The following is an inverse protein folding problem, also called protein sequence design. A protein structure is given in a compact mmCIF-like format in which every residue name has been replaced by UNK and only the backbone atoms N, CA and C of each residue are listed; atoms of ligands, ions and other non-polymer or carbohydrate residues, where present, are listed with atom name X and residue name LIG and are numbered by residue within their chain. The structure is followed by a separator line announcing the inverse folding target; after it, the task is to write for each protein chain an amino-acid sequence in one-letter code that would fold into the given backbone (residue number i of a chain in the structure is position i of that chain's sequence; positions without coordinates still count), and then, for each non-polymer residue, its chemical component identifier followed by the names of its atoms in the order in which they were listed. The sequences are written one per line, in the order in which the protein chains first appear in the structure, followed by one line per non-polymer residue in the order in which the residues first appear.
data_IF_318383479763
#
_entry.id   IF_318383479763
#
_cell.length_a   1.000
_cell.length_b   1.000
_cell.length_c   1.000
_cell.angle_alpha   90.00
_cell.angle_beta   90.00
_cell.angle_gamma   90.00
#
_symmetry.space_group_name_H-M   'P 1'
#
loop_
_entity.id
_entity.type
_entity.pdbx_description
1 polymer ?
#
# COMPACT_ATOMS: atom_id res chain seq x y z
N UNK A 1 -27.10 -59.11 -37.05
CA UNK A 1 -25.94 -58.29 -36.94
C UNK A 1 -25.78 -56.71 -36.74
N UNK A 2 -25.14 -56.39 -35.86
CA UNK A 2 -25.19 -55.53 -34.56
C UNK A 2 -24.35 -53.57 -35.37
N UNK A 3 -25.10 -53.05 -34.72
CA UNK A 3 -24.79 -51.58 -35.42
C UNK A 3 -24.46 -50.89 -34.51
N UNK A 4 -23.44 -50.89 -33.56
CA UNK A 4 -22.79 -49.83 -32.35
C UNK A 4 -23.07 -48.61 -32.70
N UNK A 5 -24.26 -48.04 -32.40
CA UNK A 5 -24.27 -46.34 -32.10
C UNK A 5 -23.11 -45.68 -31.29
N UNK A 6 -22.23 -45.49 -31.68
CA UNK A 6 -21.08 -44.00 -30.80
C UNK A 6 -21.84 -42.76 -30.45
N UNK A 7 -22.16 -42.81 -29.23
CA UNK A 7 -22.19 -41.50 -29.00
C UNK A 7 -21.42 -40.73 -28.09
N UNK A 8 -21.00 -39.65 -28.86
CA UNK A 8 -19.78 -38.59 -29.02
C UNK A 8 -20.61 -37.78 -27.83
N UNK A 9 -20.11 -37.33 -26.50
CA UNK A 9 -20.60 -36.59 -26.09
C UNK A 9 -19.74 -35.48 -25.73
N UNK A 10 -19.91 -34.63 -26.25
CA UNK A 10 -19.12 -33.09 -26.20
C UNK A 10 -19.07 -32.48 -24.67
N UNK A 11 -18.19 -33.03 -24.08
CA UNK A 11 -18.33 -31.90 -22.88
C UNK A 11 -17.30 -30.64 -23.05
N UNK A 12 -18.47 -29.02 -23.19
CA UNK A 12 -18.41 -28.17 -23.91
C UNK A 12 -17.51 -28.15 -21.84
N UNK A 13 -16.15 -27.70 -22.12
CA UNK A 13 -15.78 -27.16 -20.98
C UNK A 13 -15.80 -25.66 -20.86
N UNK A 14 -17.35 -25.43 -19.97
CA UNK A 14 -17.28 -23.72 -19.26
C UNK A 14 -16.28 -23.38 -18.56
N UNK A 15 -15.16 -22.87 -19.24
CA UNK A 15 -13.94 -22.21 -18.22
C UNK A 15 -14.91 -21.14 -18.00
N UNK A 16 -15.16 -21.04 -16.89
CA UNK A 16 -15.68 -20.03 -16.04
C UNK A 16 -14.42 -19.00 -15.56
N UNK A 17 -14.07 -18.28 -16.61
CA UNK A 17 -13.25 -17.05 -16.22
C UNK A 17 -13.64 -16.37 -15.04
N UNK A 18 -13.66 -16.68 -13.47
CA UNK A 18 -13.77 -15.51 -12.49
C UNK A 18 -12.57 -14.63 -13.05
N UNK A 19 -13.22 -13.40 -13.37
CA UNK A 19 -12.65 -11.97 -13.42
C UNK A 19 -12.61 -11.50 -12.04
N UNK A 20 -11.62 -12.00 -11.47
CA UNK A 20 -11.54 -11.15 -10.22
C UNK A 20 -11.21 -9.33 -10.55
N UNK A 21 -11.86 -9.00 -9.96
CA UNK A 21 -11.88 -7.41 -9.71
C UNK A 21 -10.51 -7.29 -9.37
N UNK A 22 -9.15 -7.09 -10.50
CA UNK A 22 -8.46 -6.82 -10.31
C UNK A 22 -7.69 -5.01 -9.49
N UNK A 23 -7.56 -5.15 -7.57
CA UNK A 23 -7.68 -3.56 -7.55
C UNK A 23 -5.88 -2.95 -7.90
N UNK A 24 -5.21 -4.15 -8.25
CA UNK A 24 -3.93 -3.59 -8.47
C UNK A 24 -3.84 -4.05 -10.11
N UNK A 25 -3.85 -2.64 -10.77
CA UNK A 25 -3.52 -3.04 -12.18
C UNK A 25 -2.33 -2.20 -12.70
N UNK A 26 -1.84 -3.00 -13.96
CA UNK A 26 -0.98 -2.85 -14.43
C UNK A 26 -0.92 -1.69 -15.36
N UNK A 27 -1.59 -0.96 -15.15
CA UNK A 27 -1.17 0.79 -15.39
C UNK A 27 -0.25 1.32 -14.83
N UNK A 28 0.46 2.16 -15.25
CA UNK A 28 1.32 2.70 -14.93
C UNK A 28 1.02 4.39 -15.74
N UNK A 29 0.23 5.12 -15.06
CA UNK A 29 0.37 6.52 -15.63
C UNK A 29 0.54 7.85 -14.69
N UNK A 30 1.49 8.34 -15.21
CA UNK A 30 1.79 9.78 -14.15
C UNK A 30 1.31 10.86 -13.95
N UNK A 31 1.46 11.85 -13.35
CA UNK A 31 0.63 13.02 -13.61
C UNK A 31 0.38 13.60 -14.68
N UNK A 32 1.64 13.72 -15.57
CA UNK A 32 0.99 14.56 -16.83
C UNK A 32 0.24 13.61 -17.58
N UNK A 33 0.08 12.43 -17.75
CA UNK A 33 -0.49 11.20 -18.22
C UNK A 33 -2.15 11.70 -17.80
N UNK A 34 -2.50 11.96 -16.57
CA UNK A 34 -3.99 11.77 -16.02
C UNK A 34 -4.11 13.24 -16.26
N UNK A 35 -3.36 14.34 -15.99
CA UNK A 35 -3.87 15.22 -15.90
C UNK A 35 -4.72 16.04 -17.22
N UNK A 36 -5.55 16.98 -16.96
CA UNK A 36 -6.27 17.34 -17.85
C UNK A 36 -7.97 17.48 -17.61
N UNK A 37 -8.85 17.73 -18.39
CA UNK A 37 -10.09 17.44 -18.65
C UNK A 37 -10.91 16.59 -18.95
N UNK A 38 -11.83 15.45 -17.32
CA UNK A 38 -12.13 14.80 -17.98
C UNK A 38 -13.80 14.47 -17.96
N UNK A 39 -14.61 13.65 -18.87
CA UNK A 39 -15.89 13.54 -18.79
C UNK A 39 -16.05 12.47 -17.97
N UNK A 40 -16.42 12.60 -16.65
CA UNK A 40 -17.03 11.00 -15.91
C UNK A 40 -18.48 10.95 -15.95
N UNK A 41 -18.98 9.62 -16.85
CA UNK A 41 -20.18 9.05 -16.62
C UNK A 41 -20.81 8.46 -15.57
N UNK A 42 -22.23 8.89 -14.92
CA UNK A 42 -22.40 7.73 -13.53
C UNK A 42 -23.58 7.49 -13.82
N UNK A 43 -23.85 6.53 -13.33
CA UNK A 43 -24.54 5.19 -13.31
C UNK A 43 -25.51 5.73 -12.53
N UNK A 44 -26.91 5.07 -12.16
CA UNK A 44 -27.66 4.95 -11.46
C UNK A 44 -27.44 4.82 -9.53
N UNK A 45 -28.49 5.20 -8.64
CA UNK A 45 -27.58 5.19 -7.69
C UNK A 45 -28.02 4.19 -7.02
N UNK A 46 -27.48 3.41 -6.28
CA UNK A 46 -27.52 1.95 -5.48
C UNK A 46 -28.08 2.51 -4.33
N UNK A 47 -28.67 1.51 -3.92
CA UNK A 47 -29.43 1.67 -2.41
C UNK A 47 -28.72 1.28 -1.58
N UNK A 48 -28.89 2.38 -0.31
CA UNK A 48 -28.05 2.42 1.30
C UNK A 48 -27.89 1.02 1.70
N UNK A 49 -27.03 0.32 1.75
CA UNK A 49 -26.68 -1.18 2.52
C UNK A 49 -27.23 -2.02 1.44
N UNK A 50 -27.06 -2.18 0.41
CA UNK A 50 -27.31 -3.03 -0.62
C UNK A 50 -25.44 -3.55 -0.89
N UNK A 51 -25.55 -4.43 -0.45
CA UNK A 51 -23.91 -5.62 -0.83
C UNK A 51 -24.06 -6.02 -2.41
N UNK A 52 -24.72 -5.95 -3.60
CA UNK A 52 -24.46 -6.09 -4.70
C UNK A 52 -24.52 -5.10 -5.22
N UNK A 53 -23.93 -4.07 -5.00
CA UNK A 53 -22.88 -3.53 -6.53
C UNK A 53 -21.51 -3.32 -6.30
N UNK A 54 -21.29 -3.61 -7.52
CA UNK A 54 -19.55 -4.02 -8.07
C UNK A 54 -19.52 -3.33 -9.32
N UNK A 55 -18.37 -2.44 -9.20
CA UNK A 55 -18.18 -1.85 -10.06
C UNK A 55 -17.04 -2.45 -10.91
N UNK A 56 -17.19 -3.47 -11.62
CA UNK A 56 -16.39 -4.16 -12.41
C UNK A 56 -15.33 -3.64 -13.74
N UNK A 57 -14.16 -3.95 -14.46
CA UNK A 57 -13.55 -3.49 -15.00
C UNK A 57 -15.12 -4.12 -16.61
N UNK A 58 -15.73 -4.94 -16.26
CA UNK A 58 -16.81 -5.44 -16.82
C UNK A 58 -18.15 -4.79 -16.96
N UNK A 59 -18.12 -3.77 -15.82
CA UNK A 59 -19.68 -3.50 -15.74
C UNK A 59 -20.22 -2.77 -16.88
N UNK A 60 -21.35 -2.66 -17.71
CA UNK A 60 -22.02 -1.37 -18.69
C UNK A 60 -22.58 -0.81 -17.52
N UNK A 61 -22.24 0.77 -18.16
CA UNK A 61 -23.16 1.96 -16.71
C UNK A 61 -24.06 2.12 -18.07
N UNK A 62 -25.10 2.02 -17.47
CA UNK A 62 -26.30 2.65 -18.10
C UNK A 62 -25.82 4.45 -17.25
N UNK A 63 -25.63 4.53 -18.26
CA UNK A 63 -25.30 6.77 -17.59
C UNK A 63 -26.91 7.40 -17.61
N UNK A 64 -26.96 8.06 -16.72
CA UNK A 64 -27.52 8.93 -16.22
C UNK A 64 -27.33 10.05 -16.13
N UNK A 65 -26.07 11.01 -14.85
CA UNK A 65 -25.62 12.32 -16.26
C UNK A 65 -24.28 11.80 -15.99
N UNK A 66 -23.63 13.18 -16.89
CA UNK A 66 -22.18 13.36 -16.82
C UNK A 66 -22.03 14.60 -16.13
N UNK A 67 -20.60 14.59 -15.75
CA UNK A 67 -19.96 15.77 -14.81
C UNK A 67 -18.82 15.64 -15.57
N UNK A 68 -18.11 17.11 -15.88
CA UNK A 68 -16.87 17.68 -16.65
C UNK A 68 -16.12 18.08 -15.29
N UNK A 69 -14.78 17.24 -15.37
CA UNK A 69 -13.87 17.74 -14.37
C UNK A 69 -12.94 18.03 -14.91
N UNK A 70 -11.90 19.36 -14.73
CA UNK A 70 -10.38 19.45 -14.84
C UNK A 70 -10.08 19.43 -13.79
N UNK A 71 -8.61 18.01 -13.89
CA UNK A 71 -7.29 18.16 -13.27
C UNK A 71 -6.49 18.87 -13.24
N UNK A 72 -5.61 19.49 -12.40
CA UNK A 72 -4.10 20.27 -12.83
C UNK A 72 -3.58 20.00 -11.46
N UNK A 73 -2.55 20.07 -11.67
CA UNK A 73 -1.42 20.03 -10.92
C UNK A 73 -0.84 20.70 -9.79
N UNK A 74 -0.75 20.26 -8.33
CA UNK A 74 -0.41 19.21 -8.36
C UNK A 74 -1.40 18.11 -7.52
N UNK A 75 -2.42 19.00 -7.56
CA UNK A 75 -3.68 18.21 -6.60
C UNK A 75 -4.63 19.00 -6.77
N UNK A 76 -4.85 20.11 -7.99
CA UNK A 76 -6.58 20.75 -7.78
C UNK A 76 -7.42 20.16 -8.78
N UNK A 77 -8.88 19.81 -8.20
CA UNK A 77 -9.71 19.22 -9.09
C UNK A 77 -10.68 20.64 -9.02
N UNK A 78 -11.37 20.80 -10.66
CA UNK A 78 -12.26 21.97 -10.61
C UNK A 78 -13.34 21.24 -12.08
N UNK A 79 -14.81 21.53 -10.84
CA UNK A 79 -15.61 20.85 -11.91
C UNK A 79 -16.15 22.13 -12.88
N UNK A 80 -17.13 21.20 -13.90
CA UNK A 80 -18.06 22.47 -14.49
C UNK A 80 -18.71 23.62 -13.95
N UNK A 81 -18.99 23.74 -12.70
CA UNK A 81 -19.50 24.63 -11.95
C UNK A 81 -18.36 25.79 -11.40
N UNK A 82 -16.98 25.04 -11.44
CA UNK A 82 -15.98 26.09 -10.89
C UNK A 82 -15.72 25.94 -9.43
N UNK A 83 -16.24 24.85 -8.70
CA UNK A 83 -15.80 24.16 -7.39
C UNK A 83 -14.80 23.84 -7.46
N UNK A 84 -13.91 24.00 -6.63
CA UNK A 84 -12.86 23.88 -6.75
C UNK A 84 -12.72 22.56 -5.24
N UNK A 85 -11.82 21.37 -6.03
CA UNK A 85 -11.70 20.20 -4.72
C UNK A 85 -10.31 19.62 -5.08
N UNK A 86 -10.27 18.44 -4.68
CA UNK A 86 -8.62 17.88 -4.42
C UNK A 86 -8.46 16.65 -5.60
N UNK A 87 -7.65 16.19 -5.87
CA UNK A 87 -7.16 15.08 -6.84
C UNK A 87 -5.52 14.59 -6.21
N UNK A 88 -5.69 13.02 -6.20
CA UNK A 88 -4.32 12.54 -6.11
C UNK A 88 -4.26 11.27 -6.99
N UNK A 89 -2.64 10.75 -7.77
CA UNK A 89 -2.64 9.40 -7.99
C UNK A 89 -2.87 8.14 -7.03
N UNK A 90 -2.91 7.52 -7.19
CA UNK A 90 -3.03 5.91 -6.73
C UNK A 90 -2.06 5.45 -7.25
N UNK A 91 -0.45 5.25 -6.81
CA UNK A 91 0.28 4.60 -7.26
C UNK A 91 0.51 4.34 -8.69
N UNK A 92 0.17 5.49 -9.44
CA UNK A 92 0.46 5.42 -11.14
C UNK A 92 -0.56 4.85 -11.35
N UNK A 93 -1.41 3.82 -11.20
CA UNK A 93 -2.34 3.22 -11.21
C UNK A 93 -3.88 2.90 -11.94
N UNK A 94 -4.06 3.99 -11.08
CA UNK A 94 -5.23 5.15 -10.78
C UNK A 94 -5.14 6.52 -10.34
N UNK A 95 -6.05 6.69 -9.74
CA UNK A 95 -6.38 8.50 -9.08
C UNK A 95 -7.76 8.48 -8.60
N UNK A 96 -8.29 9.52 -7.69
CA UNK A 96 -8.74 9.44 -6.88
C UNK A 96 -9.34 11.11 -7.03
N UNK A 97 -10.69 11.46 -6.99
CA UNK A 97 -11.17 13.06 -7.11
C UNK A 97 -11.99 13.33 -6.39
N UNK A 98 -12.18 13.96 -5.26
CA UNK A 98 -12.92 14.57 -4.59
C UNK A 98 -13.76 16.32 -5.02
N UNK A 99 -14.70 16.75 -5.30
CA UNK A 99 -14.78 18.06 -5.91
C UNK A 99 -16.64 17.66 -5.95
N UNK A 100 -17.38 19.01 -5.67
CA UNK A 100 -18.57 19.63 -5.59
C UNK A 100 -19.17 18.57 -4.77
N UNK A 101 -18.77 18.17 -3.42
CA UNK A 101 -19.48 17.13 -2.23
C UNK A 101 -19.28 15.29 -3.20
N UNK A 102 -18.43 15.61 -4.30
CA UNK A 102 -18.55 13.53 -4.71
C UNK A 102 -17.13 13.56 -4.87
N UNK A 103 -16.90 12.08 -4.15
CA UNK A 103 -16.11 11.79 -4.53
C UNK A 103 -15.65 10.19 -5.56
N UNK A 104 -15.32 10.30 -6.39
CA UNK A 104 -14.68 9.18 -7.44
C UNK A 104 -13.39 8.77 -7.46
N UNK A 105 -13.86 7.21 -7.05
CA UNK A 105 -12.16 6.33 -7.31
C UNK A 105 -12.17 5.63 -8.25
N UNK A 106 -11.30 5.55 -9.51
CA UNK A 106 -11.04 4.81 -10.37
C UNK A 106 -9.47 4.19 -10.67
N UNK A 107 -9.33 3.27 -11.57
CA UNK A 107 -8.22 2.48 -12.16
C UNK A 107 -8.46 3.06 -13.57
N UNK A 108 -6.75 3.55 -14.18
CA UNK A 108 -6.68 3.67 -15.48
C UNK A 108 -7.02 2.41 -16.37
N UNK A 109 -7.22 2.02 -17.37
CA UNK A 109 -7.54 1.49 -18.56
C UNK A 109 -5.92 0.77 -18.58
N UNK A 110 -6.08 -0.52 -18.99
CA UNK A 110 -4.53 -1.12 -19.85
C UNK A 110 -4.65 -2.13 -20.22
N UNK A 111 -4.11 -2.38 -21.47
CA UNK A 111 -4.12 -3.63 -22.40
C UNK A 111 -2.95 -4.98 -22.08
N UNK A 112 -2.46 -4.67 -21.32
CA UNK A 112 -1.84 -5.62 -21.50
C UNK A 112 -0.47 -5.14 -20.52
N UNK A 113 0.34 -5.57 -19.82
CA UNK A 113 1.68 -5.27 -19.29
C UNK A 113 2.82 -4.02 -19.96
N UNK A 114 2.39 -3.71 -20.69
CA UNK A 114 3.12 -2.70 -21.77
C UNK A 114 2.35 -1.80 -22.65
N UNK A 115 0.98 -1.34 -22.13
CA UNK A 115 0.22 -0.25 -22.81
C UNK A 115 -1.13 -0.11 -22.00
N UNK A 116 -0.54 1.19 -21.11
CA UNK A 116 -1.50 1.72 -20.29
C UNK A 116 -2.44 3.04 -21.62
N UNK A 117 -3.47 3.22 -21.11
CA UNK A 117 -4.58 4.14 -21.74
C UNK A 117 -4.75 4.95 -20.71
N UNK A 118 -3.98 6.50 -20.48
CA UNK A 118 -4.16 6.54 -19.33
C UNK A 118 -5.02 8.01 -19.61
N UNK A 119 -5.98 8.08 -20.73
CA UNK A 119 -7.03 8.46 -20.85
C UNK A 119 -8.29 8.14 -20.81
N UNK A 120 -8.17 6.81 -19.94
CA UNK A 120 -9.28 6.15 -19.61
C UNK A 120 -9.51 5.57 -18.23
N UNK A 121 -10.60 5.62 -17.66
CA UNK A 121 -10.80 4.92 -16.06
C UNK A 121 -11.96 3.73 -16.27
N UNK A 122 -11.34 2.68 -15.53
CA UNK A 122 -12.20 1.45 -16.05
C UNK A 122 -13.54 1.91 -15.17
N UNK A 123 -14.98 0.89 -15.23
CA UNK A 123 -15.72 1.60 -14.40
C UNK A 123 -15.61 1.55 -12.59
N UNK A 124 -15.70 2.52 -12.11
CA UNK A 124 -14.90 2.61 -10.62
C UNK A 124 -16.37 3.38 -9.88
N UNK A 125 -16.14 3.58 -8.45
CA UNK A 125 -16.70 4.19 -7.67
C UNK A 125 -17.04 5.69 -7.21
N UNK A 126 -18.07 6.09 -7.52
CA UNK A 126 -18.54 7.53 -6.90
C UNK A 126 -19.37 7.09 -5.37
N UNK A 127 -19.40 8.19 -4.97
CA UNK A 127 -20.47 8.32 -3.73
C UNK A 127 -20.15 9.84 -3.28
N UNK A 128 -21.18 10.68 -2.58
CA UNK A 128 -20.95 11.71 -1.93
C UNK A 128 -20.07 11.56 -0.75
N UNK A 129 -19.77 13.06 -0.77
CA UNK A 129 -18.57 12.51 0.88
C UNK A 129 -19.11 12.17 2.04
N UNK A 130 -20.42 11.82 2.68
CA UNK A 130 -20.87 10.97 3.58
C UNK A 130 -20.92 9.67 2.98
N UNK A 131 -20.78 9.48 2.10
CA UNK A 131 -20.80 7.84 1.60
C UNK A 131 -22.28 7.35 1.29
N UNK A 132 -22.86 7.82 1.10
CA UNK A 132 -24.28 7.53 0.63
C UNK A 132 -25.02 7.32 -0.99
N UNK A 133 -24.54 8.39 -1.42
CA UNK A 133 -25.07 8.10 -2.86
C UNK A 133 -23.96 7.41 -3.74
N UNK A 134 -24.05 6.31 -3.65
CA UNK A 134 -23.02 5.28 -4.33
C UNK A 134 -23.57 5.09 -5.43
N UNK A 135 -22.28 5.44 -6.75
CA UNK A 135 -22.71 4.79 -7.80
C UNK A 135 -21.88 4.16 -8.99
N UNK A 136 -21.69 3.87 -9.94
CA UNK A 136 -20.63 3.30 -10.77
C UNK A 136 -20.51 4.73 -11.72
N UNK A 137 -18.93 4.65 -12.36
CA UNK A 137 -18.58 6.11 -13.11
C UNK A 137 -17.54 5.11 -13.92
N UNK A 138 -17.38 5.47 -15.08
CA UNK A 138 -16.63 5.52 -16.22
C UNK A 138 -15.90 7.44 -16.16
N UNK A 139 -14.58 7.55 -16.57
CA UNK A 139 -14.17 8.53 -17.10
C UNK A 139 -13.63 8.10 -18.18
N UNK A 140 -13.64 9.59 -18.99
CA UNK A 140 -12.93 9.73 -20.46
C UNK A 140 -12.33 10.97 -20.69
N UNK A 141 -10.96 10.90 -20.20
CA UNK A 141 -9.78 11.87 -21.11
C UNK A 141 -10.51 13.20 -22.28
N UNK A 142 -10.52 14.22 -22.02
CA UNK A 142 -10.79 14.77 -23.54
C UNK A 142 -9.48 14.46 -24.64
N UNK A 143 -8.34 15.06 -23.79
CA UNK A 143 -7.39 14.28 -24.93
C UNK A 143 -6.76 13.16 -24.65
N UNK A 144 -6.19 12.71 -25.52
CA UNK A 144 -5.78 11.18 -25.78
C UNK A 144 -4.31 11.02 -24.70
N UNK A 145 -4.37 9.96 -24.41
CA UNK A 145 -2.84 9.55 -23.25
C UNK A 145 -2.45 8.27 -23.33
N UNK A 146 -2.11 7.53 -24.39
CA UNK A 146 -1.21 6.67 -24.06
C UNK A 146 -0.12 6.11 -24.26
N UNK A 147 0.25 5.49 -23.48
CA UNK A 147 1.76 5.36 -22.40
C UNK A 147 2.14 3.88 -23.02
N UNK A 148 3.49 3.77 -23.77
CA UNK A 148 3.94 2.44 -23.87
C UNK A 148 5.30 2.16 -23.30
N UNK A 149 5.18 0.93 -22.73
CA UNK A 149 6.22 0.35 -21.70
C UNK A 149 7.13 -0.11 -22.33
N UNK A 150 8.50 0.05 -22.52
CA UNK A 150 9.81 -0.84 -22.97
C UNK A 150 9.21 -2.40 -22.16
N UNK A 151 9.33 -3.05 -23.31
CA UNK A 151 10.08 -4.14 -22.18
C UNK A 151 11.55 -4.22 -22.06
N UNK A 152 11.59 -3.95 -20.20
CA UNK A 152 13.05 -4.16 -20.00
C UNK A 152 12.96 -5.42 -19.81
N UNK A 153 13.87 -6.28 -21.06
CA UNK A 153 14.17 -7.79 -21.05
C UNK A 153 15.42 -7.60 -19.96
N UNK A 154 15.02 -7.77 -18.91
CA UNK A 154 15.99 -9.09 -18.11
C UNK A 154 15.39 -9.77 -18.30
N UNK A 155 16.27 -10.87 -18.69
CA UNK A 155 16.09 -12.32 -18.83
C UNK A 155 16.73 -12.81 -17.76
N UNK A 156 15.49 -13.50 -17.15
CA UNK A 156 16.03 -13.99 -15.53
C UNK A 156 16.43 -15.45 -15.57
N UNK A 157 17.11 -15.64 -16.47
CA UNK A 157 17.23 -17.49 -17.07
C UNK A 157 19.07 -17.15 -16.57
N UNK A 158 19.92 -17.68 -15.75
CA UNK A 158 20.98 -18.02 -15.51
C UNK A 158 21.91 -17.11 -14.69
N UNK A 159 21.32 -16.89 -13.29
CA UNK A 159 22.59 -15.83 -12.34
C UNK A 159 22.34 -17.08 -11.06
N UNK A 160 23.59 -17.13 -10.73
CA UNK A 160 24.11 -18.28 -9.33
C UNK A 160 23.39 -17.15 -8.38
N UNK A 161 22.32 -16.90 -8.00
CA UNK A 161 21.75 -16.05 -7.01
C UNK A 161 22.65 -16.55 -5.43
N UNK A 162 22.99 -15.40 -4.93
CA UNK A 162 23.74 -15.66 -3.81
C UNK A 162 22.21 -16.41 -2.37
N UNK A 163 22.95 -17.32 -1.81
CA UNK A 163 21.70 -17.62 -1.13
C UNK A 163 20.89 -16.93 0.04
N UNK A 164 20.31 -16.16 0.17
CA UNK A 164 19.82 -15.59 0.72
C UNK A 164 20.05 -16.21 2.23
N UNK A 165 20.06 -15.84 3.19
CA UNK A 165 20.15 -15.91 4.59
C UNK A 165 21.49 -16.85 4.93
N UNK A 166 22.32 -17.18 3.87
CA UNK A 166 23.65 -17.84 4.07
C UNK A 166 24.45 -16.64 5.12
N UNK A 167 25.78 -17.73 5.58
CA UNK A 167 26.42 -17.34 6.54
C UNK A 167 27.46 -16.46 6.19
N UNK A 168 27.74 -16.79 4.97
CA UNK A 168 28.58 -16.21 3.56
C UNK A 168 28.04 -14.84 3.08
N UNK A 169 26.93 -14.74 2.82
CA UNK A 169 26.21 -13.60 2.89
C UNK A 169 26.44 -12.80 3.84
N UNK A 170 26.26 -12.88 4.95
CA UNK A 170 26.29 -12.35 6.60
C UNK A 170 27.13 -11.82 6.64
N UNK A 171 28.74 -12.83 6.55
CA UNK A 171 30.04 -12.37 6.54
C UNK A 171 30.55 -11.31 5.55
N UNK A 172 29.89 -11.20 4.84
CA UNK A 172 30.02 -9.94 3.36
C UNK A 172 29.51 -9.10 3.65
N UNK A 173 28.17 -9.12 4.33
CA UNK A 173 27.78 -7.44 4.67
C UNK A 173 28.68 -6.62 5.69
N UNK A 174 28.63 -7.48 6.30
CA UNK A 174 29.64 -7.11 8.43
C UNK A 174 30.73 -7.05 8.15
N UNK A 175 31.25 -7.68 7.23
CA UNK A 175 32.91 -6.57 6.88
C UNK A 175 32.53 -5.52 5.82
N UNK A 176 31.81 -5.46 5.16
CA UNK A 176 31.51 -4.32 4.05
C UNK A 176 31.10 -3.22 4.38
N UNK A 177 30.34 -2.83 5.78
CA UNK A 177 29.82 -1.61 6.58
C UNK A 177 29.75 -1.97 7.93
N UNK A 178 29.61 -0.77 9.17
CA UNK A 178 30.17 -0.91 10.28
C UNK A 178 28.67 -0.02 10.98
N UNK A 179 27.54 0.63 9.78
CA UNK A 179 26.34 1.02 11.22
C UNK A 179 25.00 0.29 11.62
N UNK A 180 24.83 -0.94 10.77
CA UNK A 180 24.41 -2.20 11.31
C UNK A 180 24.63 -3.66 11.05
N UNK A 181 24.56 -4.82 11.95
CA UNK A 181 24.69 -5.76 12.29
C UNK A 181 23.95 -6.78 11.50
N UNK A 182 23.91 -7.62 10.42
CA UNK A 182 23.57 -9.03 9.77
C UNK A 182 23.61 -10.12 10.49
N UNK A 183 22.91 -10.76 10.23
CA UNK A 183 22.77 -12.34 11.04
C UNK A 183 21.91 -13.20 10.53
N UNK A 184 22.00 -14.51 10.41
CA UNK A 184 21.13 -15.56 9.45
C UNK A 184 19.74 -15.51 10.41
N UNK A 185 18.52 -15.97 10.28
CA UNK A 185 17.89 -16.47 11.30
C UNK A 185 17.39 -17.81 10.56
N UNK A 186 17.40 -18.26 11.81
CA UNK A 186 16.21 -20.20 11.15
C UNK A 186 15.61 -20.24 10.89
N UNK A 187 14.40 -19.03 11.17
CA UNK A 187 13.27 -19.81 10.70
C UNK A 187 13.29 -18.98 8.88
N UNK A 188 13.81 -18.72 8.37
CA UNK A 188 14.40 -18.32 6.80
C UNK A 188 15.09 -19.60 6.44
N UNK A 189 15.45 -20.67 7.34
CA UNK A 189 16.00 -21.57 6.52
C UNK A 189 14.97 -22.31 5.96
N UNK A 190 15.45 -23.11 4.28
CA UNK A 190 14.58 -23.63 3.59
C UNK A 190 14.07 -22.91 2.37
N UNK A 191 13.36 -21.62 2.81
CA UNK A 191 12.89 -20.47 2.05
C UNK A 191 13.25 -20.70 0.64
N UNK A 192 11.90 -20.80 -0.39
CA UNK A 192 12.76 -20.46 -1.65
C UNK A 192 12.13 -18.67 -1.64
N UNK A 193 13.08 -18.56 -3.02
CA UNK A 193 13.39 -17.35 -3.43
C UNK A 193 11.63 -16.37 -3.41
N UNK A 194 10.89 -17.40 -3.78
CA UNK A 194 9.44 -16.66 -4.11
C UNK A 194 8.99 -16.39 -2.86
N UNK A 195 9.61 -17.41 -1.70
CA UNK A 195 8.92 -16.91 0.01
C UNK A 195 9.53 -15.80 0.38
N UNK A 196 10.12 -15.68 -0.17
CA UNK A 196 10.96 -14.40 0.08
C UNK A 196 10.96 -12.99 -0.50
N UNK A 197 10.42 -13.30 -1.80
CA UNK A 197 9.20 -12.11 -2.43
C UNK A 197 7.64 -11.75 -1.74
N UNK A 198 7.18 -12.97 -1.53
CA UNK A 198 6.44 -13.11 -0.51
C UNK A 198 6.36 -12.14 0.82
N UNK A 199 7.05 -12.24 1.41
CA UNK A 199 7.02 -11.98 2.50
C UNK A 199 8.19 -10.34 2.57
N UNK A 200 8.50 -10.16 1.21
CA UNK A 200 8.92 -8.78 1.16
C UNK A 200 7.72 -8.11 -0.10
N UNK A 201 6.42 -8.57 0.81
CA UNK A 201 5.17 -7.58 -0.34
C UNK A 201 4.82 -8.43 -1.57
N UNK A 202 4.84 -9.72 -1.79
CA UNK A 202 4.18 -10.33 -3.26
C UNK A 202 5.13 -9.29 -4.82
N UNK A 203 4.54 -10.07 -5.65
CA UNK A 203 4.78 -9.86 -6.43
C UNK A 203 4.23 -8.47 -7.42
N UNK A 204 3.17 -8.15 -6.99
CA UNK A 204 2.06 -7.25 -7.32
C UNK A 204 2.09 -5.80 -6.52
N UNK A 205 3.14 -6.10 -5.21
CA UNK A 205 3.04 -4.58 -4.59
C UNK A 205 4.60 -4.08 -5.40
N UNK A 206 4.97 -4.70 -7.03
CA UNK A 206 6.01 -4.36 -7.63
C UNK A 206 5.57 -2.49 -7.97
N UNK A 207 6.13 -1.85 -7.76
CA UNK A 207 6.14 -0.21 -8.54
C UNK A 207 6.73 0.08 -9.91
N UNK A 208 6.46 0.36 -11.14
CA UNK A 208 7.22 0.31 -12.43
C UNK A 208 7.93 1.91 -12.00
N UNK A 209 7.54 2.75 -11.77
CA UNK A 209 7.85 4.15 -11.11
C UNK A 209 6.98 4.46 -9.82
N UNK A 210 8.67 4.72 -8.74
CA UNK A 210 8.25 4.82 -7.81
C UNK A 210 8.20 6.43 -7.74
N UNK A 211 7.74 7.40 -6.98
CA UNK A 211 8.07 9.04 -6.45
C UNK A 211 9.36 8.91 -5.24
N UNK A 212 10.15 9.91 -5.26
CA UNK A 212 11.44 10.08 -4.51
C UNK A 212 10.65 11.45 -3.54
N UNK A 213 10.94 10.59 -2.31
CA UNK A 213 11.27 12.22 -1.04
C UNK A 213 11.93 13.50 -2.17
N UNK A 214 10.26 14.38 -1.82
CA UNK A 214 10.72 15.74 -2.22
C UNK A 214 11.37 16.29 -1.41
N UNK A 215 11.92 17.68 -2.02
CA UNK A 215 13.19 18.83 -1.23
C UNK A 215 12.20 19.51 -0.15
N UNK A 216 12.87 19.51 1.21
CA UNK A 216 12.45 20.08 2.19
C UNK A 216 12.14 21.46 1.93
N UNK A 217 10.96 22.48 1.97
CA UNK A 217 10.73 23.90 1.40
C UNK A 217 11.55 24.56 3.52
N UNK A 218 10.98 25.66 3.08
CA UNK A 218 11.73 26.72 4.49
C UNK A 218 10.65 26.60 4.95
N UNK A 219 9.16 26.81 4.91
CA UNK A 219 8.27 26.75 6.11
C UNK A 219 8.72 25.18 7.06
N UNK A 220 8.53 24.17 6.01
CA UNK A 220 8.80 22.70 6.75
C UNK A 220 10.40 22.36 7.61
N UNK A 221 11.57 23.64 6.96
CA UNK A 221 12.45 23.61 7.83
C UNK A 221 12.86 24.37 9.23
N UNK A 222 11.96 25.14 9.25
CA UNK A 222 11.22 25.97 10.64
C UNK A 222 10.72 24.93 11.55
N UNK A 223 9.74 23.88 11.03
CA UNK A 223 8.75 23.30 11.61
C UNK A 223 9.89 22.15 11.87
N UNK A 224 10.60 21.72 11.16
CA UNK A 224 11.64 20.41 11.73
C UNK A 224 12.71 21.09 12.89
N UNK A 225 13.09 22.24 12.91
CA UNK A 225 13.25 22.96 14.14
C UNK A 225 12.62 23.17 15.42
N UNK A 226 11.41 22.80 15.43
CA UNK A 226 10.28 22.83 16.45
C UNK A 226 10.31 21.19 16.99
N UNK A 227 10.87 20.51 16.38
CA UNK A 227 10.63 18.41 16.64
C UNK A 227 11.32 18.59 17.60
N UNK A 228 11.46 17.45 18.27
CA UNK A 228 12.53 17.01 19.13
C UNK A 228 13.35 15.70 18.56
N UNK A 229 14.88 15.82 19.01
CA UNK A 229 16.19 14.98 17.93
C UNK A 229 15.53 13.90 17.98
N UNK A 230 14.60 13.44 18.78
CA UNK A 230 13.99 11.70 18.67
C UNK A 230 12.48 11.69 19.52
N UNK A 231 12.24 10.87 18.78
CA UNK A 231 10.53 10.65 19.46
C UNK A 231 10.28 9.03 19.12
N UNK A 232 9.54 8.64 19.92
CA UNK A 232 8.93 7.24 20.09
C UNK A 232 7.52 6.99 20.57
N UNK A 233 6.81 6.44 19.52
CA UNK A 233 5.09 6.53 19.86
C UNK A 233 5.37 5.34 21.36
N UNK A 234 6.31 3.86 21.00
CA UNK A 234 6.45 2.61 22.34
C UNK A 234 6.80 3.45 23.48
N UNK A 235 7.28 5.02 23.69
CA UNK A 235 7.35 5.24 25.16
C UNK A 235 7.23 6.48 25.29
N UNK A 236 6.08 7.18 25.15
CA UNK A 236 5.26 8.63 25.60
C UNK A 236 4.74 8.46 26.91
N UNK A 237 5.20 9.30 27.45
CA UNK A 237 4.83 9.35 28.73
C UNK A 237 4.74 8.58 29.62
N UNK A 238 6.00 7.09 29.56
CA UNK A 238 6.19 5.82 30.01
C UNK A 238 4.57 4.89 29.78
N UNK A 239 3.84 4.98 28.20
CA UNK A 239 2.84 4.35 27.66
C UNK A 239 3.90 3.89 26.76
N UNK A 240 2.97 2.53 25.95
CA UNK A 240 3.58 2.30 24.71
C UNK A 240 1.81 2.36 23.71
N UNK A 241 1.96 3.05 23.00
CA UNK A 241 0.86 3.66 22.21
C UNK A 241 0.53 2.47 21.06
N UNK A 242 2.27 1.95 20.50
CA UNK A 242 2.31 1.12 19.22
C UNK A 242 1.43 -0.68 19.90
N UNK A 243 0.96 -1.44 19.07
CA UNK A 243 0.11 -2.39 19.15
C UNK A 243 1.23 -3.94 18.62
N UNK A 244 1.29 -5.06 19.10
CA UNK A 244 2.21 -6.31 18.98
C UNK A 244 2.71 -5.88 17.88
N UNK A 245 3.72 -6.46 18.08
CA UNK A 245 4.55 -6.91 16.02
C UNK A 245 4.09 -8.38 16.09
N UNK A 246 3.39 -8.59 14.57
CA UNK A 246 2.99 -9.59 14.31
C UNK A 246 3.67 -10.22 13.12
N UNK A 247 3.07 -11.60 12.52
CA UNK A 247 3.82 -12.38 11.66
C UNK A 247 2.84 -12.54 10.67
N UNK A 248 3.58 -11.82 9.34
CA UNK A 248 2.50 -12.18 7.85
C UNK A 248 3.10 -13.57 7.15
N UNK A 249 4.29 -14.00 7.59
CA UNK A 249 4.35 -15.72 7.61
C UNK A 249 4.67 -15.40 5.78
N UNK A 250 5.06 -16.62 4.88
CA UNK A 250 5.26 -16.10 3.23
C UNK A 250 3.91 -16.13 3.07
N UNK A 251 3.85 -14.54 3.01
CA UNK A 251 2.48 -14.09 2.41
C UNK A 251 2.53 -12.75 2.51
N UNK A 252 1.94 -12.02 0.89
CA UNK A 252 2.62 -10.69 0.39
C UNK A 252 1.02 -9.54 1.22
N UNK A 253 0.80 -9.87 2.41
CA UNK A 253 -0.39 -9.16 3.20
C UNK A 253 0.58 -8.32 3.82
N UNK A 254 2.22 -7.58 4.37
CA UNK A 254 2.33 -6.67 4.34
C UNK A 254 1.44 -5.17 4.46
N UNK A 255 0.81 -5.18 3.47
CA UNK A 255 0.40 -3.72 3.23
C UNK A 255 -1.26 -3.58 4.30
N UNK A 256 -1.50 -5.16 4.41
CA UNK A 256 -2.61 -5.20 5.62
C UNK A 256 -2.42 -5.52 6.75
N UNK A 257 -0.72 -5.84 7.10
CA UNK A 257 -0.31 -5.90 8.39
C UNK A 257 -0.02 -4.09 9.33
N UNK A 258 0.46 -3.39 8.04
CA UNK A 258 1.22 -2.25 8.23
C UNK A 258 -0.11 -1.30 8.18
N UNK A 259 -0.98 -1.43 7.62
CA UNK A 259 -2.55 -0.55 7.42
C UNK A 259 -3.30 -1.01 8.72
N UNK A 260 -3.39 -1.97 9.75
CA UNK A 260 -3.75 -2.49 10.69
C UNK A 260 -3.11 -1.95 12.14
N UNK A 261 -2.03 -2.13 11.82
CA UNK A 261 -1.21 -1.48 13.18
C UNK A 261 -1.14 -0.16 12.87
N UNK A 262 -0.83 0.63 12.07
CA UNK A 262 -1.55 2.43 11.73
C UNK A 262 -2.87 2.76 12.29
N UNK A 263 -3.80 1.60 12.34
CA UNK A 263 -5.10 2.17 12.62
C UNK A 263 -5.55 2.04 14.21
N UNK A 264 -4.95 0.80 14.52
CA UNK A 264 -4.93 0.67 16.00
C UNK A 264 -4.21 1.06 16.82
N UNK A 265 -2.87 2.09 16.09
CA UNK A 265 -1.81 2.69 17.26
C UNK A 265 -2.25 3.88 16.91
N UNK A 266 -3.17 4.39 15.83
CA UNK A 266 -3.95 5.67 16.36
C UNK A 266 -4.62 6.06 17.01
N UNK A 267 -5.49 5.03 17.27
CA UNK A 267 -6.91 4.68 18.22
C UNK A 267 -6.39 4.60 19.66
N UNK A 268 -5.48 4.09 19.71
CA UNK A 268 -5.01 3.86 20.77
C UNK A 268 -4.49 5.29 21.42
N UNK A 269 -3.80 5.90 20.66
CA UNK A 269 -3.13 7.89 21.40
C UNK A 269 -4.57 8.62 20.82
N UNK A 270 -5.62 8.57 20.14
CA UNK A 270 -6.83 9.18 20.49
C UNK A 270 -7.75 8.84 21.73
N UNK A 271 -7.87 7.38 21.86
CA UNK A 271 -8.15 7.12 23.21
C UNK A 271 -7.30 7.04 24.12
N UNK A 272 -6.50 7.28 24.65
CA UNK A 272 -5.33 6.94 25.16
C UNK A 272 -5.24 6.25 26.22
N UNK A 273 -4.90 5.17 25.42
CA UNK A 273 -4.84 3.64 25.30
C UNK A 273 -6.31 2.82 26.14
N UNK A 274 -7.20 3.53 26.29
CA UNK A 274 -9.05 2.71 26.87
C UNK A 274 -8.96 1.69 25.74
N UNK A 275 -8.71 2.02 24.32
CA UNK A 275 -9.22 1.05 23.23
C UNK A 275 -8.32 0.32 22.95
N UNK A 276 -8.01 -1.04 22.84
CA UNK A 276 -6.64 -1.74 22.22
C UNK A 276 -7.75 -2.86 20.76
N UNK A 277 -7.81 -2.07 20.38
CA UNK A 277 -8.11 -3.35 19.30
C UNK A 277 -6.89 -4.23 18.83
N UNK A 278 -6.90 -5.37 17.96
CA UNK A 278 -6.46 -6.35 17.00
C UNK A 278 -7.07 -6.42 16.06
N UNK A 279 -6.80 -5.61 14.61
CA UNK A 279 -7.42 -5.72 13.33
C UNK A 279 -6.94 -7.37 12.45
N UNK A 280 -7.94 -7.11 11.75
CA UNK A 280 -7.70 -8.67 11.16
C UNK A 280 -7.37 -8.61 9.55
N UNK A 281 -5.76 -8.83 10.06
CA UNK A 281 -5.30 -8.92 8.22
C UNK A 281 -5.40 -9.99 6.84
N UNK A 282 -6.06 -10.89 7.44
CA UNK A 282 -7.16 -12.09 7.11
C UNK A 282 -8.39 -11.37 6.28
N UNK A 283 -8.78 -10.65 7.04
CA UNK A 283 -10.04 -9.76 6.20
C UNK A 283 -9.82 -9.23 5.18
N UNK A 284 -8.94 -8.46 5.19
CA UNK A 284 -7.98 -7.42 3.88
C UNK A 284 -7.62 -8.64 2.97
N UNK A 285 -6.81 -10.38 3.22
CA UNK A 285 -6.47 -10.99 2.31
C UNK A 285 -7.83 -11.61 1.57
N UNK A 286 -8.74 -12.15 2.27
CA UNK A 286 -9.62 -12.72 1.47
C UNK A 286 -11.13 -11.77 0.96
N UNK A 287 -11.15 -10.73 1.32
CA UNK A 287 -12.64 -9.98 1.55
C UNK A 287 -11.97 -8.63 0.56
N UNK A 288 -11.15 -8.26 0.45
CA UNK A 288 -10.64 -6.90 -0.01
C UNK A 288 -11.10 -6.95 -1.76
N UNK A 289 -12.03 -5.83 -2.31
CA UNK A 289 -11.55 -5.75 -3.38
C UNK A 289 -10.65 -5.07 -4.20
N UNK A 290 -9.66 -3.91 -3.23
CA UNK A 290 -8.76 -3.51 -3.38
C UNK A 290 -7.40 -3.64 -2.97
N UNK A 291 -7.33 -4.94 -3.21
CA UNK A 291 -5.71 -5.58 -2.67
C UNK A 291 -5.41 -7.28 -3.38
N UNK A 292 -4.59 -7.94 -3.41
CA UNK A 292 -4.65 -9.61 -4.29
C UNK A 292 -4.00 -10.43 -3.50
N UNK A 293 -4.43 -10.17 -1.70
CA UNK A 293 -4.02 -10.98 -0.86
C UNK A 293 -3.16 -11.10 -0.95
N UNK A 294 -2.24 -12.64 -0.90
CA UNK A 294 -0.82 -12.65 -0.58
C UNK A 294 0.08 -12.43 -1.64
N UNK A 295 -0.56 -12.08 -3.00
CA UNK A 295 -0.08 -11.20 -3.61
C UNK A 295 0.36 -10.11 -4.00
N UNK A 296 -0.18 -9.35 -3.23
CA UNK A 296 0.05 -8.21 -2.73
C UNK A 296 -0.73 -7.03 -2.69
N UNK A 297 -0.42 -5.62 -2.41
CA UNK A 297 -1.48 -4.20 -1.99
C UNK A 297 -0.87 -3.16 -1.64
N UNK A 298 -1.97 -2.10 -1.06
CA UNK A 298 -1.12 -1.04 -0.92
C UNK A 298 -1.66 -0.43 0.20
N UNK A 299 -1.00 0.12 1.45
CA UNK A 299 -2.05 0.77 2.83
C UNK A 299 -2.93 2.09 2.25
N UNK A 300 -2.55 3.09 1.43
CA UNK A 300 -3.54 3.79 0.50
C UNK A 300 -4.96 2.96 0.56
N UNK A 301 -4.29 2.23 -0.20
CA UNK A 301 -6.32 1.44 -0.88
C UNK A 301 -6.55 0.75 0.45
N UNK A 302 -5.94 0.44 1.69
CA UNK A 302 -6.40 -0.80 2.94
C UNK A 302 -6.80 0.18 3.72
N UNK A 303 -5.53 0.77 4.36
CA UNK A 303 -5.72 1.41 6.00
C UNK A 303 -6.34 3.21 5.18
N UNK A 304 -6.81 3.11 4.22
CA UNK A 304 -7.49 4.37 3.51
C UNK A 304 -8.92 3.99 3.65
N UNK A 305 -8.63 4.10 1.56
CA UNK A 305 -10.34 3.66 0.89
C UNK A 305 -11.01 2.48 1.81
N UNK A 306 -10.77 1.08 2.01
CA UNK A 306 -11.29 -0.06 2.56
C UNK A 306 -11.92 0.25 4.09
N UNK A 307 -10.65 1.04 4.73
CA UNK A 307 -11.45 1.22 6.43
C UNK A 307 -11.90 2.59 6.33
N UNK A 308 -12.56 3.21 5.04
CA UNK A 308 -12.99 3.83 5.01
C UNK A 308 -14.56 3.42 4.75
N UNK A 309 -14.79 2.58 3.24
CA UNK A 309 -15.82 1.77 2.55
C UNK A 309 -16.55 0.72 3.23
N UNK A 310 -15.49 0.07 3.71
CA UNK A 310 -16.38 -1.04 4.55
C UNK A 310 -15.57 -1.41 6.08
N UNK A 311 -14.99 -0.69 6.77
CA UNK A 311 -14.24 -0.89 7.98
C UNK A 311 -13.68 -1.93 8.33
N UNK A 312 -12.78 -1.98 9.28
CA UNK A 312 -12.06 -2.77 9.56
C UNK A 312 -12.93 -3.67 10.85
N UNK A 313 -12.56 -5.36 10.78
CA UNK A 313 -13.07 -6.33 11.58
C UNK A 313 -11.90 -6.57 12.36
N UNK A 314 -12.25 -6.99 13.82
CA UNK A 314 -11.05 -7.45 14.86
C UNK A 314 -10.42 -8.98 14.69
N UNK A 315 -9.36 -8.95 15.02
CA UNK A 315 -8.53 -10.80 14.85
C UNK A 315 -9.37 -11.95 14.68
N UNK A 316 -10.52 -11.83 15.93
CA UNK A 316 -11.16 -12.88 16.48
C UNK A 316 -12.35 -13.27 14.93
N UNK A 317 -12.58 -11.90 14.91
CA UNK A 317 -13.65 -12.48 13.18
C UNK A 317 -13.27 -13.08 12.10
N UNK A 318 -11.79 -12.72 11.93
CA UNK A 318 -10.73 -13.91 10.58
C UNK A 318 -9.75 -13.88 11.18
N UNK A 319 -9.23 -14.80 11.87
CA UNK A 319 -8.33 -14.92 12.45
C UNK A 319 -6.99 -15.36 11.13
N UNK A 320 -6.03 -14.71 11.66
CA UNK A 320 -4.74 -14.81 10.19
C UNK A 320 -4.25 -16.25 10.35
N UNK A 321 -4.35 -16.20 8.92
CA UNK A 321 -3.89 -17.88 8.10
C UNK A 321 -2.76 -18.00 7.40
N UNK A 322 -2.65 -16.72 6.89
CA UNK A 322 -0.67 -16.59 6.59
C UNK A 322 -1.15 -16.91 4.46
N UNK A 323 -2.62 -17.40 4.21
CA UNK A 323 -2.50 -18.02 2.61
C UNK A 323 -3.93 -17.25 1.94
N UNK A 324 -3.69 -17.33 0.89
CA UNK A 324 -5.43 -16.48 0.56
C UNK A 324 -6.56 -17.84 0.25
N UNK A 325 -7.75 -17.20 0.33
CA UNK A 325 -8.77 -17.75 0.89
C UNK A 325 -10.12 -17.51 0.06
N UNK A 326 -11.07 -17.83 0.20
CA UNK A 326 -12.13 -16.91 0.05
C UNK A 326 -12.96 -16.36 1.17
N UNK A 327 -13.35 -15.07 0.94
CA UNK A 327 -13.96 -14.22 2.23
C UNK A 327 -14.86 -15.07 3.21
N UNK A 328 -14.64 -15.40 4.12
CA UNK A 328 -15.08 -16.26 5.53
C UNK A 328 -15.47 -14.86 6.41
N UNK A 329 -15.21 -13.78 6.70
CA UNK A 329 -15.59 -13.07 7.55
C UNK A 329 -17.35 -12.51 7.48
N UNK A 330 -17.41 -12.99 8.56
CA UNK A 330 -19.39 -13.16 9.11
C UNK A 330 -19.60 -11.60 8.94
N UNK A 331 -20.80 -11.53 8.32
CA UNK A 331 -21.63 -9.49 8.37
C UNK A 331 -21.53 -9.42 9.58
N UNK A 332 -22.01 -10.45 10.64
CA UNK A 332 -22.46 -9.88 12.33
C UNK A 332 -21.22 -9.10 12.66
N UNK A 333 -19.99 -9.35 11.84
CA UNK A 333 -18.83 -8.44 13.03
C UNK A 333 -18.86 -6.97 12.61
N UNK A 334 -19.07 -6.82 14.08
CA UNK A 334 -18.55 -5.00 14.07
C UNK A 334 -16.95 -4.45 12.83
N UNK A 335 -17.85 -3.29 12.87
CA UNK A 335 -16.59 -2.78 11.60
C UNK A 335 -15.98 -1.49 12.37
N UNK A 336 -15.31 -1.55 12.44
CA UNK A 336 -14.44 0.07 12.59
C UNK A 336 -13.76 0.85 11.77
N UNK A 337 -14.25 2.23 11.25
CA UNK A 337 -14.08 2.88 10.50
C UNK A 337 -12.97 3.64 10.38
N UNK A 338 -12.44 4.43 9.29
CA UNK A 338 -11.65 5.41 9.30
C UNK A 338 -12.15 7.00 8.63
N UNK A 339 -11.69 7.67 8.64
CA UNK A 339 -11.67 9.42 7.60
C UNK A 339 -10.17 9.88 7.27
N UNK A 340 -10.42 11.15 6.94
CA UNK A 340 -9.20 11.86 6.29
C UNK A 340 -8.13 10.97 6.24
N UNK A 341 -7.64 10.12 5.56
CA UNK A 341 -6.66 9.57 5.11
C UNK A 341 -6.32 10.43 3.70
N UNK A 342 -5.03 10.19 3.86
CA UNK A 342 -4.40 10.65 2.65
C UNK A 342 -2.69 10.37 2.94
N UNK A 343 -2.28 10.70 1.72
CA UNK A 343 -0.29 10.59 1.78
C UNK A 343 -0.24 11.93 2.04
N UNK A 344 1.04 11.63 2.65
CA UNK A 344 1.75 12.56 3.85
C UNK A 344 2.47 13.49 2.85
N UNK A 345 1.80 14.97 3.45
CA UNK A 345 2.38 15.81 2.01
C UNK A 345 1.70 15.82 1.20
N UNK A 346 0.02 15.13 1.45
CA UNK A 346 -1.18 15.77 0.98
C UNK A 346 -1.70 15.52 -0.47
N UNK A 347 -0.73 14.56 -0.95
CA UNK A 347 -1.13 14.07 -2.82
C UNK A 347 0.57 12.97 -2.79
N UNK A 348 0.24 12.02 -3.72
CA UNK A 348 1.07 11.43 -3.71
C UNK A 348 2.53 11.74 -4.80
N UNK A 349 3.59 11.32 -4.07
CA UNK A 349 4.56 12.39 -4.41
C UNK A 349 5.25 13.11 -3.92
N UNK A 350 4.32 13.46 -2.47
CA UNK A 350 4.53 14.89 -2.02
C UNK A 350 5.29 14.72 -1.07
N UNK A 351 5.36 13.68 -0.45
CA UNK A 351 6.11 12.66 0.75
C UNK A 351 7.70 13.34 0.98
N UNK A 352 7.90 13.89 2.58
CA UNK A 352 9.65 14.16 2.78
C UNK A 352 9.64 13.86 4.30
N UNK A 353 11.04 13.74 4.70
CA UNK A 353 11.79 13.70 6.09
C UNK A 353 10.46 14.10 7.01
N UNK A 354 9.97 15.33 6.46
CA UNK A 354 9.71 16.54 7.97
C UNK A 354 8.42 16.61 7.42
N UNK A 355 7.94 16.35 6.72
CA UNK A 355 6.25 15.90 6.22
C UNK A 355 5.80 14.65 7.41
N UNK A 356 6.77 13.66 7.31
CA UNK A 356 6.37 12.43 8.35
C UNK A 356 6.44 12.84 9.47
N UNK A 357 7.68 12.99 9.57
CA UNK A 357 7.76 13.64 11.53
C UNK A 357 6.70 14.59 12.14
N UNK A 358 6.42 15.41 11.31
CA UNK A 358 5.16 16.42 11.93
C UNK A 358 3.92 15.16 12.08
N UNK A 359 3.65 14.81 10.61
CA UNK A 359 2.72 13.68 11.04
C UNK A 359 2.56 12.42 12.09
N UNK A 360 3.71 12.02 12.23
CA UNK A 360 4.13 10.89 13.12
C UNK A 360 3.64 11.58 14.93
N UNK A 361 4.75 12.50 14.54
CA UNK A 361 4.13 13.46 16.20
C UNK A 361 3.17 13.83 16.48
N UNK A 362 2.13 14.61 15.63
CA UNK A 362 1.47 15.38 15.95
C UNK A 362 -0.45 14.28 15.64
N UNK A 363 -0.45 13.17 15.15
CA UNK A 363 -1.37 12.39 14.81
C UNK A 363 -1.03 10.59 14.56
N UNK A 364 0.01 10.47 15.55
CA UNK A 364 0.45 8.57 15.84
C UNK A 364 1.19 8.37 13.78
N UNK A 365 1.84 7.13 14.06
CA UNK A 365 2.54 5.94 13.10
C UNK A 365 1.69 6.32 11.87
N UNK A 366 2.62 6.22 11.04
CA UNK A 366 2.56 6.33 9.16
C UNK A 366 2.62 5.09 8.75
N UNK A 367 1.79 4.18 7.44
CA UNK A 367 2.56 3.21 7.39
C UNK A 367 3.39 3.88 5.84
N UNK A 368 4.20 3.28 5.72
CA UNK A 368 5.05 3.64 4.66
C UNK A 368 5.24 2.46 3.52
N UNK A 369 6.05 2.50 2.24
CA UNK A 369 6.32 1.45 1.67
C UNK A 369 7.64 1.88 1.34
N UNK A 370 8.81 0.83 1.08
CA UNK A 370 10.13 1.18 1.06
C UNK A 370 10.77 -0.11 0.11
N UNK A 371 11.60 -0.06 -0.67
CA UNK A 371 12.01 -1.46 -1.60
C UNK A 371 13.14 -2.01 -0.48
N UNK A 372 12.72 -3.32 -1.05
CA UNK A 372 13.26 -4.28 0.14
C UNK A 372 14.36 -4.78 -0.95
N UNK A 373 15.64 -4.55 -0.28
CA UNK A 373 16.87 -5.88 -1.28
C UNK A 373 16.96 -6.96 -0.41
N UNK A 374 18.17 -7.75 -0.87
CA UNK A 374 18.08 -9.27 -0.19
C UNK A 374 18.85 -9.02 1.31
N UNK A 375 20.19 -8.37 1.35
CA UNK A 375 20.97 -7.67 2.46
C UNK A 375 19.38 -7.46 3.44
N UNK A 376 18.86 -6.70 3.61
CA UNK A 376 18.10 -6.64 4.62
C UNK A 376 17.64 -7.84 5.24
N UNK A 377 16.97 -8.63 4.66
CA UNK A 377 16.31 -10.04 4.97
C UNK A 377 17.67 -10.58 6.40
N UNK A 378 18.74 -10.13 6.23
CA UNK A 378 19.92 -10.22 7.06
C UNK A 378 20.11 -9.31 8.36
N UNK A 379 19.20 -8.48 8.55
CA UNK A 379 19.29 -7.23 9.21
C UNK A 379 19.12 -7.76 10.62
N UNK A 380 20.00 -7.31 12.04
CA UNK A 380 19.90 -8.09 13.14
C UNK A 380 19.24 -6.35 13.96
N UNK A 381 20.29 -5.56 13.70
CA UNK A 381 20.46 -4.37 14.88
C UNK A 381 21.19 -3.43 14.38
N UNK A 382 21.27 -2.21 14.49
CA UNK A 382 21.61 -0.98 14.20
C UNK A 382 20.88 0.00 12.75
N UNK A 383 21.90 0.81 12.13
CA UNK A 383 21.09 1.94 11.64
C UNK A 383 21.61 1.43 9.83
N UNK A 384 20.37 0.93 9.61
CA UNK A 384 20.29 0.07 7.81
C UNK A 384 20.42 1.10 6.97
N UNK A 385 21.15 1.11 6.00
CA UNK A 385 21.20 1.12 4.62
C UNK A 385 21.97 -0.16 3.93
N UNK A 386 21.43 0.18 2.65
CA UNK A 386 21.76 -0.60 1.28
C UNK A 386 22.61 -0.82 1.55
N UNK A 387 23.62 -2.43 1.02
CA UNK A 387 25.00 -2.34 1.30
C UNK A 387 25.83 -2.59 -0.21
N UNK A 388 24.62 -3.14 -0.96
CA UNK A 388 24.95 -4.02 -2.70
C UNK A 388 25.03 -2.88 -3.49
N UNK A 389 26.12 -1.88 -4.18
CA UNK A 389 26.26 -1.36 -5.13
C UNK A 389 26.64 -2.22 -6.49
N UNK A 390 27.13 -2.98 -6.11
CA UNK A 390 27.60 -3.47 -7.04
C UNK A 390 27.87 -5.07 -7.52
N UNK A 391 26.18 -5.92 -6.96
CA UNK A 391 25.59 -7.22 -7.27
C UNK A 391 25.01 -6.85 -8.50
N UNK A 392 25.40 -7.38 -9.59
CA UNK A 392 24.79 -7.61 -11.03
C UNK A 392 23.22 -7.82 -10.98
N UNK A 393 23.00 -8.59 -9.51
CA UNK A 393 21.14 -8.92 -9.44
C UNK A 393 21.32 -8.80 -8.07
N UNK A 394 20.23 -7.68 -7.86
CA UNK A 394 18.96 -8.05 -6.59
C UNK A 394 17.91 -8.47 -6.63
N UNK A 395 17.63 -9.38 -6.24
CA UNK A 395 16.07 -10.46 -6.28
C UNK A 395 14.84 -9.58 -6.23
N UNK A 396 15.04 -8.02 -5.51
CA UNK A 396 14.22 -7.50 -4.80
C UNK A 396 14.39 -6.30 -4.72
N UNK A 397 15.06 -6.16 -6.11
CA UNK A 397 14.89 -4.59 -6.12
C UNK A 397 13.41 -3.65 -7.08
N UNK A 398 13.03 -4.19 -6.96
CA UNK A 398 11.55 -3.94 -7.94
C UNK A 398 9.97 -4.52 -6.81
N UNK A 399 10.49 -4.86 -5.41
CA UNK A 399 9.43 -5.22 -4.67
C UNK A 399 8.76 -4.04 -3.54
N UNK A 400 7.89 -3.74 -3.14
CA UNK A 400 7.62 -2.83 -1.96
C UNK A 400 7.32 -3.22 -0.82
N UNK A 401 8.16 -3.35 0.47
CA UNK A 401 7.17 -3.76 1.38
C UNK A 401 6.75 -2.77 2.68
N UNK A 402 5.92 -2.91 2.97
CA UNK A 402 4.93 -2.08 3.52
C UNK A 402 5.15 -1.92 5.19
N UNK A 403 5.62 -1.28 5.86
CA UNK A 403 5.59 -1.27 7.35
C UNK A 403 5.37 0.13 7.85
N UNK A 404 5.15 0.30 9.44
CA UNK A 404 4.74 1.02 10.13
C UNK A 404 5.79 1.66 10.74
N UNK A 405 6.03 3.24 10.35
CA UNK A 405 6.88 3.96 11.20
C UNK A 405 6.92 4.45 12.43
N UNK A 406 6.90 4.24 13.18
CA UNK A 406 6.51 4.45 14.99
C UNK A 406 7.42 5.72 15.98
N UNK A 407 8.65 6.00 15.12
CA UNK A 407 9.28 7.31 15.90
C UNK A 407 10.92 7.41 14.82
N UNK A 408 11.48 8.11 15.76
CA UNK A 408 13.08 8.64 15.13
C UNK A 408 13.58 8.50 15.96
N UNK A 409 14.81 8.91 15.81
CA UNK A 409 16.23 9.31 16.58
C UNK A 409 16.94 9.04 15.77
N UNK A 410 18.69 9.35 16.48
CA UNK A 410 20.01 9.75 15.97
C UNK A 410 20.99 9.12 16.63
N UNK A 411 22.13 8.59 16.37
CA UNK A 411 22.93 8.38 17.27
C UNK A 411 24.55 8.81 16.39
N UNK A 412 24.94 8.81 17.81
CA UNK A 412 26.36 10.00 18.08
C UNK A 412 27.46 9.60 17.69
N UNK A 413 27.46 8.27 17.79
CA UNK A 413 28.86 7.15 18.14
C UNK A 413 28.74 6.12 17.62
N UNK A 414 29.59 4.74 16.89
CA UNK A 414 30.64 6.00 16.18
C UNK A 414 31.23 6.83 15.23
N UNK A 415 29.77 6.71 14.58
CA UNK A 415 29.31 7.89 13.59
C UNK A 415 28.18 8.09 13.73
N UNK A 416 27.70 9.55 13.72
CA UNK A 416 26.27 10.27 13.63
C UNK A 416 25.76 9.81 12.09
N UNK A 417 24.02 9.23 12.84
CA UNK A 417 23.79 8.80 12.09
C UNK A 417 22.29 9.10 12.63
N UNK A 418 20.93 9.62 11.18
CA UNK A 418 20.07 9.39 11.97
C UNK A 418 18.96 8.80 10.91
N UNK A 419 18.22 7.95 12.07
CA UNK A 419 17.31 6.99 12.02
C UNK A 419 15.47 7.00 11.79
N UNK A 420 15.29 6.11 11.24
CA UNK A 420 13.66 5.85 11.60
C UNK A 420 13.36 4.63 12.54
N UNK A 421 12.59 4.47 13.43
CA UNK A 421 12.05 3.34 14.06
C UNK A 421 11.06 2.77 13.55
N UNK A 422 11.48 1.51 12.93
CA UNK A 422 10.13 0.91 12.27
C UNK A 422 9.55 -0.29 12.76
N UNK A 423 8.45 -0.28 13.01
CA UNK A 423 7.49 -1.96 13.01
C UNK A 423 7.50 -2.80 11.99
N UNK A 424 8.13 -3.68 11.64
CA UNK A 424 8.22 -4.71 10.54
C UNK A 424 7.02 -5.95 11.34
N UNK A 425 6.79 -6.82 10.09
CA UNK A 425 5.19 -7.80 10.17
C UNK A 425 6.00 -9.47 10.19
N UNK A 426 7.23 -9.58 10.43
CA UNK A 426 7.95 -10.80 10.22
C UNK A 426 8.59 -11.80 11.67
N UNK A 427 7.57 -11.14 12.94
CA UNK A 427 7.59 -11.95 14.34
C UNK A 427 8.59 -11.33 14.45
N UNK A 428 8.51 -11.15 15.90
CA UNK A 428 9.71 -11.19 17.23
C UNK A 428 11.31 -11.68 16.84
N UNK A 429 11.08 -12.83 16.71
CA UNK A 429 12.87 -13.35 16.31
C UNK A 429 13.41 -12.73 15.31
N UNK A 430 13.16 -11.43 14.25
CA UNK A 430 13.89 -10.97 13.71
C UNK A 430 14.23 -9.08 13.93
N UNK A 431 15.18 -8.86 13.56
CA UNK A 431 15.49 -7.65 13.68
C UNK A 431 15.61 -7.51 15.27
N UNK A 432 15.48 -6.08 15.66
CA UNK A 432 15.29 -5.97 17.34
C UNK A 432 13.90 -5.91 17.55
N UNK A 433 13.38 -7.07 18.13
CA UNK A 433 12.18 -7.59 18.50
C UNK A 433 11.25 -7.22 17.76
N UNK A 434 11.71 -7.59 16.42
CA UNK A 434 9.99 -7.20 15.43
C UNK A 434 10.45 -5.53 14.70
N UNK A 435 11.41 -4.63 15.72
CA UNK A 435 11.53 -3.44 14.82
C UNK A 435 13.08 -2.96 14.08
N UNK A 436 12.95 -2.36 13.06
CA UNK A 436 14.70 -2.17 12.83
C UNK A 436 14.87 -0.62 12.52
N UNK A 437 15.61 -0.10 12.65
CA UNK A 437 16.23 1.83 12.04
C UNK A 437 16.71 1.32 11.00
N UNK A 438 16.15 2.27 10.19
CA UNK A 438 16.87 2.50 9.21
C UNK A 438 16.96 4.26 8.53
N UNK A 439 17.96 4.86 8.25
CA UNK A 439 18.63 5.57 7.72
C UNK A 439 17.72 6.52 7.24
N UNK A 440 17.63 7.72 8.02
CA UNK A 440 16.63 9.37 7.70
C UNK A 440 17.07 10.51 7.11
N UNK A 441 16.50 11.52 6.31
CA UNK A 441 16.71 12.35 5.66
C UNK A 441 17.76 11.99 4.04
N UNK A 442 17.69 11.03 3.92
CA UNK A 442 18.46 10.77 2.68
C UNK A 442 17.03 9.35 1.66
N UNK A 443 16.15 9.53 2.15
CA UNK A 443 15.16 8.51 1.59
C UNK A 443 15.81 7.05 0.72
N UNK A 444 16.22 6.74 2.08
CA UNK A 444 16.84 5.16 2.21
C UNK A 444 15.70 4.41 1.65
N UNK A 445 16.04 3.15 0.66
CA UNK A 445 15.27 2.46 -0.34
C UNK A 445 13.84 3.32 -0.38
N UNK A 446 13.89 4.20 -0.07
CA UNK A 446 12.66 5.44 -0.77
C UNK A 446 11.46 5.20 0.39
N UNK A 447 11.96 5.19 1.79
CA UNK A 447 11.22 4.97 2.74
C UNK A 447 10.33 6.50 2.87
N UNK A 448 10.91 7.61 2.95
CA UNK A 448 10.62 8.81 2.82
C UNK A 448 9.55 9.20 1.52
N UNK A 449 9.40 8.60 0.46
CA UNK A 449 8.75 8.68 -0.72
C UNK A 449 7.22 8.46 -0.80
N UNK A 450 6.68 7.65 0.10
CA UNK A 450 5.05 7.05 0.21
C UNK A 450 4.92 6.67 1.39
N UNK A 451 4.57 7.79 2.26
CA UNK A 451 3.62 7.82 3.53
C UNK A 451 2.42 7.84 3.70
N UNK A 452 1.34 6.97 3.96
CA UNK A 452 0.17 7.09 4.10
C UNK A 452 -0.52 7.62 5.54
N UNK A 453 -1.63 8.24 5.95
CA UNK A 453 -1.89 8.52 7.12
C UNK A 453 -3.69 8.33 7.22
N UNK A 454 -4.13 7.91 8.44
CA UNK A 454 -6.01 7.48 8.44
C UNK A 454 -6.15 8.30 10.01
N UNK A 455 -7.70 8.91 9.68
CA UNK A 455 -7.95 8.82 11.26
C UNK A 455 -8.81 8.10 11.68
N UNK A 456 -8.48 7.08 12.92
CA UNK A 456 -9.99 6.22 12.91
C UNK A 456 -10.69 7.10 13.91
N UNK A 457 -12.02 6.13 13.30
CA UNK A 457 -13.57 6.45 13.99
C UNK A 457 -13.62 5.84 15.00
N UNK A 458 -13.70 6.75 16.59
CA UNK A 458 -13.93 5.93 17.71
C UNK A 458 -15.58 5.82 18.06
N UNK A 459 -15.70 5.05 19.19
CA UNK A 459 -16.85 5.87 19.46
C UNK A 459 -16.80 5.58 20.82
N UNK A 460 -17.70 6.77 21.28
CA UNK A 460 -17.92 6.82 22.71
C UNK A 460 -19.24 6.01 23.35
N UNK A 461 -18.42 4.88 24.25
CA UNK A 461 -19.49 3.86 25.21
C UNK A 461 -20.24 4.47 26.15
#
# INVERSE_FOLDING_TARGET
MSGLAKLLINVAAVILLTVSVQADTLANCTYEDIRGTWVFELGPSHKEGSKDWECTSTTQISVQYKVKITLDYPDIAIDEFGNKGFWTLIYNQGFEVVVGGSKYFGFSVFKDKTVSICSKANPGWAHDVLGHDRRCFQGQKQSPAVKFMKKTGRDSSLRFEPSINSEEMVASINKAQKSWTATTYPQFQGLTHDDFVRMAGGKRSRMLSRPRSVPITEKQDSVRGTLPSSFDWRKVNGQNYVSPVRNQAACGSCYAFASMAMAESRLQILTNNTQKHVFAPQDIVECSPYSQGCDGGFPYLIGGKYAEDFGLVEEKCNPYKGHDGKCSTESSCARNYVTDYKYIGGYYGACNEVAMMEAIYNRGPVAVGFMVYGDFMSYKSGVYHHVFENHPFEPFELTNHAVLVVGWGEVTSPSPDRYWIVKNSWGTGWGMDGYFWIRRGSDECGIESMAVEATPIFRFN
#
